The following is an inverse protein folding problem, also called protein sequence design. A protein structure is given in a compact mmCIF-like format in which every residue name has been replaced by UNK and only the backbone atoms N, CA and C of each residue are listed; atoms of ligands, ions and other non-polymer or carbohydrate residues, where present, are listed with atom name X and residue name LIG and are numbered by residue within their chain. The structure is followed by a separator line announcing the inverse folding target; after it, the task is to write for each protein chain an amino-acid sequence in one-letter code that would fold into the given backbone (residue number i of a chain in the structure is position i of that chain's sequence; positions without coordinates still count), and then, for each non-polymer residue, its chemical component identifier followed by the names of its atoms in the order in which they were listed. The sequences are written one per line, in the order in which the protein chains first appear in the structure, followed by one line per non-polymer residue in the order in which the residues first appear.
data_IF_310307216394
#
_entry.id   IF_310307216394
#
_cell.length_a   1.000
_cell.length_b   1.000
_cell.length_c   1.000
_cell.angle_alpha   90.00
_cell.angle_beta   90.00
_cell.angle_gamma   90.00
#
_symmetry.space_group_name_H-M   'P 1'
#
loop_
_entity.id
_entity.type
_entity.pdbx_description
1 polymer ?
#
# COMPACT_ATOMS: atom_id res chain seq x y z
N UNK A 1 25.13 4.61 -5.83
CA UNK A 1 23.80 5.21 -5.83
C UNK A 1 23.22 6.02 -5.35
N UNK A 2 22.83 6.85 -5.05
CA UNK A 2 21.87 7.97 -4.19
C UNK A 2 21.07 7.56 -3.04
N UNK A 3 20.99 7.24 -1.93
CA UNK A 3 20.00 6.39 -1.31
C UNK A 3 18.86 6.72 -1.11
N UNK A 4 18.46 7.68 -1.33
CA UNK A 4 17.06 8.82 -1.77
C UNK A 4 16.71 8.14 -2.89
N UNK A 5 17.59 8.22 -3.98
CA UNK A 5 17.01 7.38 -5.51
C UNK A 5 16.50 5.67 -5.42
N UNK A 6 17.64 4.82 -4.36
CA UNK A 6 17.39 3.52 -4.09
C UNK A 6 16.01 3.59 -3.67
N UNK A 7 15.49 3.95 -2.76
CA UNK A 7 14.43 4.00 -1.49
C UNK A 7 12.98 4.80 -2.45
N UNK A 8 13.06 5.12 -3.35
CA UNK A 8 12.15 5.86 -4.34
C UNK A 8 11.83 4.95 -5.31
N UNK A 9 12.98 4.22 -6.41
CA UNK A 9 12.66 3.30 -7.26
C UNK A 9 12.32 1.50 -6.66
N UNK A 10 12.30 1.41 -5.11
CA UNK A 10 11.98 0.28 -4.33
C UNK A 10 10.76 0.40 -3.55
N UNK A 11 10.40 1.78 -3.64
CA UNK A 11 8.77 1.79 -3.31
C UNK A 11 8.19 1.82 -4.54
N UNK A 12 8.28 2.35 -5.57
CA UNK A 12 7.35 2.59 -6.92
C UNK A 12 7.56 0.72 -7.28
N UNK A 13 8.61 -0.02 -7.16
CA UNK A 13 8.24 -1.40 -7.66
C UNK A 13 7.39 -1.94 -6.86
N UNK A 14 7.72 -1.39 -6.04
CA UNK A 14 6.40 -2.54 -4.82
C UNK A 14 4.81 -1.53 -4.92
N UNK A 15 4.64 -0.64 -5.09
CA UNK A 15 3.30 0.19 -5.36
C UNK A 15 3.01 -0.79 -6.61
N UNK A 16 3.78 -0.56 -7.79
CA UNK A 16 2.95 -1.28 -9.35
C UNK A 16 2.85 -2.50 -9.03
N UNK A 17 3.68 -3.31 -8.04
CA UNK A 17 3.82 -5.05 -7.86
C UNK A 17 2.35 -5.17 -7.45
N UNK A 18 1.93 -4.72 -6.61
CA UNK A 18 0.41 -4.59 -5.94
C UNK A 18 -0.32 -4.66 -6.70
N UNK A 19 -0.46 -4.50 -7.66
CA UNK A 19 -1.78 -4.25 -9.01
C UNK A 19 -1.69 -5.35 -10.08
N UNK A 20 -0.80 -6.13 -10.36
CA UNK A 20 -1.06 -7.08 -11.56
C UNK A 20 -1.53 -8.44 -9.74
N UNK A 21 -0.95 -8.85 -8.33
CA UNK A 21 -1.74 -9.66 -7.82
C UNK A 21 -3.54 -9.11 -7.25
N UNK A 22 -3.43 -7.74 -6.91
CA UNK A 22 -4.96 -7.89 -7.31
C UNK A 22 -5.69 -7.90 -8.21
N UNK A 23 -5.24 -8.25 -9.17
CA UNK A 23 -5.81 -8.57 -10.30
C UNK A 23 -6.39 -10.06 -10.82
N UNK A 24 -4.80 -11.00 -10.68
CA UNK A 24 -4.34 -11.83 -11.09
C UNK A 24 -5.56 -12.54 -10.02
N UNK A 25 -6.14 -12.64 -9.00
CA UNK A 25 -6.98 -13.31 -8.21
C UNK A 25 -7.89 -12.70 -8.67
N UNK A 26 -8.72 -11.87 -8.99
CA UNK A 26 -10.05 -11.86 -9.88
C UNK A 26 -10.84 -12.37 -10.61
N UNK A 27 -9.51 -12.89 -11.67
CA UNK A 27 -9.50 -13.85 -12.46
C UNK A 27 -9.77 -15.08 -12.69
N UNK A 28 -8.57 -15.51 -11.41
CA UNK A 28 -8.80 -16.80 -11.97
C UNK A 28 -8.86 -17.42 -10.05
N UNK A 29 -9.67 -18.52 -9.86
CA UNK A 29 -9.42 -18.88 -8.87
C UNK A 29 -9.26 -19.66 -8.40
N UNK A 30 -8.21 -19.05 -7.80
CA UNK A 30 -6.61 -19.67 -6.85
C UNK A 30 -7.09 -20.68 -5.62
N UNK A 31 -5.61 -21.91 -5.46
CA UNK A 31 -5.76 -22.36 -4.53
C UNK A 31 -5.41 -21.94 -3.01
N UNK A 32 -6.18 -22.01 -2.21
CA UNK A 32 -6.19 -21.47 -0.81
C UNK A 32 -4.43 -21.31 -0.56
N UNK A 33 -3.73 -22.50 -1.07
CA UNK A 33 -1.94 -22.27 -0.70
C UNK A 33 -1.51 -21.43 -1.49
N UNK A 34 -1.63 -21.19 -2.90
CA UNK A 34 -0.90 -19.91 -3.54
C UNK A 34 -1.52 -18.71 -2.63
N UNK A 35 -2.57 -18.40 -2.36
CA UNK A 35 -3.28 -16.77 -2.23
C UNK A 35 -2.07 -17.15 -1.23
N UNK A 36 -2.00 -18.27 0.26
CA UNK A 36 -0.93 -17.71 1.44
C UNK A 36 0.20 -17.53 0.82
N UNK A 37 1.16 -18.12 -0.08
CA UNK A 37 2.48 -17.71 -0.54
C UNK A 37 2.66 -16.56 -0.79
N UNK A 38 1.56 -16.03 -2.06
CA UNK A 38 1.95 -14.63 -2.51
C UNK A 38 1.58 -13.60 -1.46
N UNK A 39 0.48 -13.94 -0.16
CA UNK A 39 0.31 -13.09 1.25
C UNK A 39 1.75 -12.64 1.26
N UNK A 40 2.04 -14.33 2.11
CA UNK A 40 3.85 -14.21 2.69
C UNK A 40 4.73 -13.15 1.92
N UNK A 41 4.72 -13.59 0.76
CA UNK A 41 5.86 -13.08 0.03
C UNK A 41 5.74 -11.07 -0.41
N UNK A 42 4.37 -10.67 -0.54
CA UNK A 42 4.25 -9.33 -0.34
C UNK A 42 4.44 -8.87 0.94
N UNK A 43 3.77 -9.53 1.97
CA UNK A 43 3.74 -8.78 3.06
C UNK A 43 5.54 -8.59 3.88
N UNK A 44 6.07 -10.19 3.78
CA UNK A 44 7.61 -10.11 4.03
C UNK A 44 8.34 -8.47 3.39
N UNK A 45 8.12 -8.42 2.15
CA UNK A 45 8.61 -7.44 1.22
C UNK A 45 8.81 -5.94 1.69
N UNK A 46 6.93 -5.85 2.37
CA UNK A 46 6.67 -4.64 2.28
C UNK A 46 7.24 -4.17 3.88
N UNK A 47 6.94 -4.96 4.57
CA UNK A 47 7.76 -4.29 6.13
C UNK A 47 8.84 -4.67 6.42
N UNK A 48 9.94 -5.01 5.27
CA UNK A 48 11.27 -5.11 5.33
C UNK A 48 11.36 -3.24 5.04
N UNK A 49 10.66 -3.08 3.49
CA UNK A 49 10.83 -1.59 2.72
C UNK A 49 10.47 -0.52 4.03
N UNK A 50 8.86 -0.72 5.07
CA UNK A 50 8.93 0.08 6.25
C UNK A 50 9.97 0.50 6.81
N UNK A 51 10.64 -0.41 7.63
CA UNK A 51 11.29 -0.88 8.47
C UNK A 51 12.77 -0.27 8.10
N UNK A 52 12.81 -0.18 6.76
CA UNK A 52 14.20 0.49 6.26
C UNK A 52 13.98 1.97 6.25
N UNK A 53 13.16 2.12 5.34
CA UNK A 53 12.69 3.34 4.93
C UNK A 53 12.41 4.07 6.54
N UNK A 54 11.79 3.81 7.65
CA UNK A 54 11.19 4.74 8.59
C UNK A 54 12.73 4.84 9.44
N UNK A 55 13.62 3.72 9.84
CA UNK A 55 14.45 4.07 10.21
C UNK A 55 15.84 5.38 9.41
N UNK A 56 15.58 4.89 7.76
CA UNK A 56 16.46 5.78 7.33
C UNK A 56 15.81 7.53 7.04
N UNK A 57 14.72 7.69 6.56
CA UNK A 57 13.98 8.79 7.41
C UNK A 57 13.71 9.58 8.52
N UNK A 58 13.92 8.79 9.50
CA UNK A 58 14.40 9.23 11.08
C UNK A 58 15.51 9.81 11.08
N UNK A 59 16.52 9.48 10.37
CA UNK A 59 17.75 9.65 10.71
C UNK A 59 18.33 11.06 9.84
N UNK A 60 17.43 10.92 8.64
CA UNK A 60 17.50 12.13 7.73
C UNK A 60 16.38 13.17 7.94
N UNK A 61 17.06 14.20 8.17
CA UNK A 61 16.36 15.79 8.62
C UNK A 61 16.19 15.76 6.72
N UNK A 62 16.57 15.45 5.43
CA UNK A 62 16.13 15.94 4.44
C UNK A 62 14.76 15.05 4.09
N UNK A 63 14.21 14.20 4.44
CA UNK A 63 13.29 13.46 4.43
C UNK A 63 11.62 14.26 4.61
N UNK A 64 10.76 14.75 4.46
CA UNK A 64 9.96 15.49 4.97
C UNK A 64 9.08 14.50 5.68
N UNK A 65 8.48 14.61 6.58
CA UNK A 65 7.77 13.65 7.40
C UNK A 65 6.21 13.08 6.77
N UNK A 66 5.72 13.67 6.08
CA UNK A 66 4.47 13.85 4.93
C UNK A 66 4.90 12.43 4.17
N UNK A 67 6.13 12.83 3.78
CA UNK A 67 6.82 11.28 2.75
C UNK A 67 6.73 10.61 3.21
N UNK A 68 7.01 9.96 4.58
CA UNK A 68 6.95 8.83 5.31
C UNK A 68 5.68 8.20 5.98
N UNK A 69 4.88 9.01 6.16
CA UNK A 69 3.22 8.86 6.30
C UNK A 69 2.94 8.50 5.26
N UNK A 70 2.99 9.07 4.31
CA UNK A 70 2.27 8.62 2.84
C UNK A 70 3.01 7.17 2.63
N UNK A 71 4.12 6.77 2.57
CA UNK A 71 4.30 6.00 2.21
C UNK A 71 3.98 4.51 3.14
N UNK A 72 4.35 4.55 4.28
CA UNK A 72 3.80 3.78 5.33
C UNK A 72 2.35 3.33 5.11
N UNK A 73 1.47 4.83 5.12
CA UNK A 73 0.26 4.68 4.87
C UNK A 73 -0.20 3.54 3.95
N UNK A 74 0.39 3.89 2.68
CA UNK A 74 -0.03 3.46 1.09
C UNK A 74 0.55 2.17 1.33
N UNK A 75 1.96 1.25 2.06
CA UNK A 75 2.18 -0.07 1.75
C UNK A 75 0.98 -0.52 3.01
N UNK A 76 0.68 -0.45 4.15
CA UNK A 76 -0.23 -0.81 5.00
C UNK A 76 -1.64 -1.10 4.30
N UNK A 77 -2.37 -0.24 3.78
CA UNK A 77 -3.43 -0.17 3.20
C UNK A 77 -3.36 -1.40 1.66
N UNK A 78 -2.18 -1.47 1.57
CA UNK A 78 -1.96 -2.72 0.25
C UNK A 78 -2.32 -3.87 1.21
N UNK A 79 -1.84 -4.31 1.95
CA UNK A 79 -1.48 -5.19 2.86
C UNK A 79 -2.71 -5.77 3.77
N UNK A 80 -3.86 -4.63 3.62
CA UNK A 80 -4.70 -4.81 4.27
C UNK A 80 -5.97 -5.13 3.56
N UNK A 81 -5.21 -4.71 2.80
CA UNK A 81 -6.51 -5.17 1.03
C UNK A 81 -6.39 -6.22 0.63
N UNK A 82 -5.00 -7.05 0.44
CA UNK A 82 -4.86 -7.91 -0.15
C UNK A 82 -5.17 -9.09 1.36
N UNK A 83 -4.96 -8.64 2.31
CA UNK A 83 -5.41 -9.87 3.64
C UNK A 83 -6.87 -10.49 3.41
N UNK A 84 -7.94 -8.71 3.19
CA UNK A 84 -9.01 -8.97 3.59
C UNK A 84 -9.62 -9.47 1.91
N UNK A 85 -9.01 -9.56 0.83
CA UNK A 85 -9.31 -10.00 -0.01
C UNK A 85 -8.91 -11.49 -0.68
N UNK A 86 -7.55 -12.02 -0.39
CA UNK A 86 -7.12 -12.85 -0.56
C UNK A 86 -7.47 -14.43 0.56
N UNK A 87 -7.38 -13.75 1.56
CA UNK A 87 -7.07 -14.43 2.70
C UNK A 87 -8.82 -14.86 3.52
N UNK A 88 -9.45 -13.75 3.54
CA UNK A 88 -11.31 -13.74 4.54
C UNK A 88 -11.45 -13.05 3.88
N UNK A 89 -12.09 -13.30 2.58
CA UNK A 89 -13.09 -12.06 2.00
C UNK A 89 -14.26 -12.32 2.94
N UNK A 90 -14.57 -13.06 3.25
CA UNK A 90 -16.08 -13.12 3.90
C UNK A 90 -16.26 -12.29 5.41
N UNK A 91 -15.04 -12.10 6.24
CA UNK A 91 -15.13 -12.02 7.17
C UNK A 91 -14.95 -10.02 7.39
N UNK A 92 -16.20 -9.98 8.17
CA UNK A 92 -16.37 -8.37 8.11
C UNK A 92 -15.48 -7.43 9.06
N UNK A 93 -14.97 -7.99 10.11
CA UNK A 93 -13.55 -7.38 10.82
C UNK A 93 -12.54 -6.73 9.70
N UNK A 94 -11.27 -8.31 8.72
CA UNK A 94 -10.84 -7.45 8.02
C UNK A 94 -11.14 -6.40 7.10
N UNK A 95 -12.25 -6.85 6.51
CA UNK A 95 -12.86 -5.76 5.56
C UNK A 95 -13.14 -4.51 5.91
N UNK A 96 -13.62 -4.11 7.16
CA UNK A 96 -14.02 -2.82 7.79
C UNK A 96 -12.06 -2.25 8.15
N UNK A 97 -11.30 -3.07 8.50
CA UNK A 97 -9.65 -2.52 8.68
C UNK A 97 -9.52 -2.06 7.51
N UNK A 98 -9.46 -2.68 6.31
CA UNK A 98 -9.40 -2.42 4.86
C UNK A 98 -9.72 -0.96 4.55
N UNK A 99 -10.75 -0.70 4.72
CA UNK A 99 -11.34 0.91 4.74
C UNK A 99 -11.19 1.79 5.55
N UNK A 100 -11.06 0.98 6.46
CA UNK A 100 -10.48 2.22 7.35
C UNK A 100 -8.67 3.07 6.96
N UNK A 101 -8.16 1.75 6.69
CA UNK A 101 -6.74 2.03 6.05
C UNK A 101 -6.74 2.91 4.58
N UNK A 102 -7.60 2.63 4.09
CA UNK A 102 -8.02 3.10 2.55
C UNK A 102 -8.22 4.52 2.94
N UNK A 103 -9.19 4.79 3.98
CA UNK A 103 -9.38 6.69 4.41
C UNK A 103 -8.25 7.23 4.68
N UNK A 104 -7.53 6.31 5.41
CA UNK A 104 -6.17 6.88 6.57
C UNK A 104 -5.57 7.64 4.73
N UNK A 105 -5.07 6.33 4.32
CA UNK A 105 -4.62 6.94 3.05
C UNK A 105 -4.75 8.15 2.22
N UNK A 106 -6.20 7.97 1.83
CA UNK A 106 -6.66 8.94 1.14
C UNK A 106 -6.50 10.36 1.73
N UNK A 107 -6.97 10.15 3.23
CA UNK A 107 -6.62 11.65 4.19
C UNK A 107 -5.11 12.55 3.99
N UNK A 108 -4.01 11.27 4.11
CA UNK A 108 -2.36 11.62 4.49
C UNK A 108 -2.43 12.28 2.52
N UNK A 109 -2.62 11.21 1.54
CA UNK A 109 -2.14 11.56 0.12
C UNK A 109 -3.62 12.81 -0.22
N UNK A 110 -4.42 13.23 0.42
CA UNK A 110 -5.07 14.94 0.09
C UNK A 110 -4.31 15.64 0.80
N UNK A 111 -3.63 15.40 2.10
CA UNK A 111 -2.61 16.54 2.70
C UNK A 111 -1.27 16.86 1.57
N UNK A 112 -0.56 15.75 1.42
CA UNK A 112 0.44 15.74 0.68
C UNK A 112 0.22 16.31 -0.80
N UNK A 113 -0.78 16.17 -1.31
CA UNK A 113 -0.85 17.34 -2.96
C UNK A 113 -1.62 18.53 -2.14
N UNK A 114 -2.40 18.96 -1.19
CA UNK A 114 -2.97 20.04 -1.39
C UNK A 114 -2.12 21.23 -0.38
N UNK A 115 -1.05 20.80 0.65
CA UNK A 115 -0.55 21.26 1.51
C UNK A 115 1.65 21.54 0.84
N UNK A 116 1.80 20.04 0.23
CA UNK A 116 3.21 20.11 -0.19
C UNK A 116 3.14 20.22 -1.18
N UNK A 117 2.43 19.95 -2.19
CA UNK A 117 2.63 20.39 -3.84
C UNK A 117 3.10 19.02 -4.16
N UNK A 118 3.26 17.75 -3.74
CA UNK A 118 3.93 16.51 -3.81
C UNK A 118 2.75 15.82 -5.02
N UNK A 119 3.62 15.88 -5.99
CA UNK A 119 2.20 14.94 -6.99
C UNK A 119 2.16 13.30 -6.56
N UNK A 120 3.07 13.32 -6.58
CA UNK A 120 3.03 11.86 -6.24
C UNK A 120 2.01 11.19 -4.84
N UNK A 121 1.42 12.34 -4.45
CA UNK A 121 -0.01 12.64 -3.61
C UNK A 121 -1.65 11.77 -4.28
N UNK A 122 -1.03 12.10 -5.32
CA UNK A 122 -2.52 11.55 -6.79
C UNK A 122 -2.41 10.49 -6.96
N UNK A 123 -1.31 9.52 -6.69
CA UNK A 123 -1.17 8.26 -7.38
C UNK A 123 -1.78 7.61 -5.95
N UNK A 124 -1.80 8.19 -4.59
CA UNK A 124 -2.17 7.60 -3.39
C UNK A 124 -3.55 7.46 -3.62
N UNK A 125 -4.70 8.94 -3.70
CA UNK A 125 -5.84 9.25 -4.02
C UNK A 125 -6.39 8.03 -5.25
N UNK A 126 -5.81 7.88 -6.23
CA UNK A 126 -6.53 7.09 -7.44
C UNK A 126 -6.37 5.90 -6.88
N UNK A 127 -5.38 5.40 -5.76
CA UNK A 127 -5.03 3.96 -5.38
C UNK A 127 -6.61 3.57 -4.44
N UNK A 128 -6.47 4.96 -3.42
CA UNK A 128 -7.71 4.68 -2.23
C UNK A 128 -9.04 4.46 -3.33
N UNK A 129 -9.26 5.17 -4.18
CA UNK A 129 -10.63 5.51 -5.08
C UNK A 129 -11.00 4.36 -5.69
N UNK A 130 -9.99 3.53 -6.30
CA UNK A 130 -9.61 2.53 -7.07
C UNK A 130 -10.04 1.04 -6.12
N UNK A 131 -9.24 1.28 -4.90
CA UNK A 131 -9.54 -0.08 -3.82
C UNK A 131 -10.91 0.38 -2.93
N UNK A 132 -11.52 1.41 -3.02
CA UNK A 132 -13.25 1.56 -2.60
C UNK A 132 -13.71 1.15 -3.39
N UNK A 133 -13.69 1.18 -5.02
CA UNK A 133 -14.42 1.09 -5.99
C UNK A 133 -14.56 -0.47 -6.01
N UNK A 134 -13.48 -1.02 -6.18
CA UNK A 134 -13.57 -2.58 -5.87
C UNK A 134 -13.86 -3.46 -5.00
N UNK A 135 -14.33 -2.87 -3.23
CA UNK A 135 -14.81 -2.98 -2.16
C UNK A 135 -16.09 -3.04 -2.12
N UNK A 136 -17.20 -2.04 -3.10
CA UNK A 136 -18.04 -1.78 -3.08
C UNK A 136 -18.71 -3.15 -4.41
N UNK A 137 -17.87 -3.01 -5.29
CA UNK A 137 -18.33 -3.65 -6.57
C UNK A 137 -17.97 -4.90 -6.69
N UNK A 138 -17.14 -5.95 -5.68
CA UNK A 138 -16.56 -7.49 -4.92
C UNK A 138 -17.89 -7.69 -4.07
#
# INVERSE_FOLDING_TARGET
MNKDKFFDIYFKFLVLSFWPIFWYENQLILNTRTNFIIFITFSILYIIYILLFTYYGLNNSSIDKIVIYYRVSMLLAFIFTIISFLLFPTNPFFFILKIIFVFILLYISYIKVRRYKIEEGVVGILSALLMLAFALFY
#
